data_IF_775096732445
#
_entry.id   IF_775096732445
#
_cell.length_a   1.000
_cell.length_b   1.000
_cell.length_c   1.000
_cell.angle_alpha   90.00
_cell.angle_beta   90.00
_cell.angle_gamma   90.00
#
_symmetry.space_group_name_H-M   'P 1'
#
loop_
_entity.id
_entity.type
_entity.pdbx_description
1 polymer ?
#
# COMPACT_ATOMS: atom_id res chain seq x y z
N UNK A 1 -1.75 23.99 13.82
CA UNK A 1 -2.67 22.94 14.27
C UNK A 1 -3.39 22.55 12.80
N UNK A 2 -2.68 21.12 12.14
CA UNK A 2 -3.36 20.68 11.46
C UNK A 2 -4.86 20.36 11.62
N UNK A 3 -5.54 21.23 10.51
CA UNK A 3 -7.17 20.45 10.20
C UNK A 3 -7.42 19.28 10.35
N UNK A 4 -7.78 18.39 11.49
CA UNK A 4 -8.09 17.00 10.93
C UNK A 4 -9.41 16.92 10.18
N UNK A 5 -9.27 16.84 8.70
CA UNK A 5 -10.28 17.04 8.03
C UNK A 5 -11.04 15.49 8.25
N UNK A 6 -11.78 15.34 9.40
CA UNK A 6 -13.26 14.55 9.11
C UNK A 6 -13.26 14.57 7.98
N UNK A 7 -13.01 13.54 7.19
CA UNK A 7 -14.06 13.28 5.95
C UNK A 7 -15.20 12.76 6.53
N UNK A 8 -16.65 12.90 6.50
CA UNK A 8 -17.60 12.28 6.81
C UNK A 8 -17.58 10.47 6.92
N UNK A 9 -17.64 9.98 8.34
CA UNK A 9 -17.61 8.55 8.59
C UNK A 9 -16.21 7.59 8.18
N UNK A 10 -15.08 8.56 7.23
CA UNK A 10 -13.96 8.26 7.66
C UNK A 10 -13.06 8.57 9.05
N UNK A 11 -12.07 7.40 9.52
CA UNK A 11 -11.16 8.08 10.64
C UNK A 11 -9.36 7.60 9.52
N UNK A 12 -9.01 9.16 9.97
CA UNK A 12 -7.46 9.77 9.93
C UNK A 12 -6.68 8.15 11.07
N UNK A 13 -5.87 7.34 10.39
CA UNK A 13 -5.16 6.64 10.84
C UNK A 13 -3.77 7.32 11.22
N UNK A 14 -2.91 7.54 12.52
CA UNK A 14 -1.83 7.57 12.46
C UNK A 14 -0.57 6.93 12.24
N UNK A 15 0.01 7.30 11.96
CA UNK A 15 1.58 6.72 11.46
C UNK A 15 1.97 5.82 11.45
N UNK A 16 1.99 5.33 13.00
CA UNK A 16 2.41 4.19 13.78
C UNK A 16 1.00 3.23 13.42
N UNK A 17 -0.19 3.41 13.17
CA UNK A 17 -1.10 2.23 12.93
C UNK A 17 -1.01 1.85 11.41
N UNK A 18 -1.10 3.01 10.70
CA UNK A 18 -0.80 2.56 9.61
C UNK A 18 0.43 1.78 8.98
N UNK A 19 1.82 1.77 9.97
CA UNK A 19 2.51 0.68 9.22
C UNK A 19 2.50 -0.52 10.31
N UNK A 20 1.79 -0.53 10.93
CA UNK A 20 1.23 -2.26 11.64
C UNK A 20 0.42 -2.84 10.83
N UNK A 21 -0.79 -1.88 10.23
CA UNK A 21 -1.49 -2.37 8.94
C UNK A 21 -0.87 -3.11 8.10
N UNK A 22 0.02 -1.93 7.50
CA UNK A 22 1.25 -2.10 6.33
C UNK A 22 1.65 -3.69 6.32
N UNK A 23 2.47 -3.95 7.90
CA UNK A 23 3.01 -5.25 7.62
C UNK A 23 2.43 -6.02 7.70
N UNK A 24 1.25 -6.46 7.78
CA UNK A 24 -0.06 -7.25 8.38
C UNK A 24 -0.77 -7.75 7.07
N UNK A 25 -0.63 -7.22 5.71
CA UNK A 25 -0.81 -7.54 4.60
C UNK A 25 0.33 -8.13 3.83
N UNK A 26 -0.42 -8.53 2.46
CA UNK A 26 0.64 -9.53 1.71
C UNK A 26 0.63 -9.12 0.80
N UNK A 27 -0.32 -8.76 -0.11
CA UNK A 27 -0.92 -7.92 -1.43
C UNK A 27 -1.13 -6.59 -1.46
N UNK A 28 -0.50 -5.81 -2.13
CA UNK A 28 -0.65 -4.14 -2.57
C UNK A 28 -0.55 -3.81 -3.98
N UNK A 29 -1.05 -2.58 -4.43
CA UNK A 29 -1.12 -2.03 -5.80
C UNK A 29 0.19 -1.00 -5.92
N UNK A 30 0.90 -0.96 -6.88
CA UNK A 30 2.09 0.31 -6.87
C UNK A 30 1.35 0.98 -8.15
N UNK A 31 1.20 2.38 -8.20
CA UNK A 31 0.56 2.80 -9.08
C UNK A 31 1.86 3.89 -9.43
N UNK A 32 2.26 4.11 -10.46
CA UNK A 32 3.65 5.37 -11.43
C UNK A 32 3.33 5.33 -12.70
N UNK A 33 3.60 6.86 -13.48
CA UNK A 33 3.49 6.85 -14.35
C UNK A 33 4.86 6.74 -15.10
N UNK A 34 4.33 6.27 -16.53
CA UNK A 34 5.73 6.17 -17.13
C UNK A 34 5.25 6.72 -18.76
N UNK A 35 5.84 7.47 -19.14
CA UNK A 35 5.85 7.83 -20.78
C UNK A 35 3.96 8.34 -20.75
N UNK A 36 3.76 9.13 -19.95
CA UNK A 36 2.80 9.58 -20.02
C UNK A 36 1.31 8.56 -19.83
N UNK A 37 1.71 7.76 -19.27
CA UNK A 37 0.52 6.55 -18.94
C UNK A 37 0.60 6.17 -17.82
N UNK A 38 -0.50 6.15 -17.16
CA UNK A 38 -0.48 5.64 -15.45
C UNK A 38 -0.48 4.10 -15.48
N UNK A 39 -0.07 3.77 -14.97
CA UNK A 39 0.11 1.93 -14.37
C UNK A 39 -0.18 1.78 -12.91
N UNK A 40 -1.54 1.03 -12.89
CA UNK A 40 -1.94 0.22 -11.43
C UNK A 40 -1.54 -1.34 -11.36
N UNK A 41 -0.58 -1.90 -10.60
CA UNK A 41 -0.07 -3.14 -10.49
C UNK A 41 -0.08 -4.12 -9.15
N UNK A 42 -0.81 -5.40 -9.43
CA UNK A 42 -0.88 -5.71 -7.56
C UNK A 42 0.66 -6.48 -7.97
N UNK A 43 1.36 -6.40 -6.81
CA UNK A 43 2.34 -7.08 -6.66
C UNK A 43 1.99 -7.39 -4.93
N UNK A 44 2.80 -8.70 -4.38
CA UNK A 44 3.49 -9.43 -3.16
C UNK A 44 4.24 -8.18 -2.81
N UNK A 45 4.41 -7.96 -1.37
CA UNK A 45 5.24 -6.93 -0.73
C UNK A 45 5.43 -7.90 0.74
N UNK A 46 6.93 -7.07 0.99
CA UNK A 46 6.95 -7.06 2.25
C UNK A 46 7.08 -5.51 2.84
N UNK A 47 6.93 -5.12 3.73
CA UNK A 47 7.25 -3.83 4.17
C UNK A 47 8.10 -3.43 5.83
N UNK A 48 9.28 -2.88 5.88
CA UNK A 48 9.82 -2.82 6.90
C UNK A 48 9.45 -1.90 8.43
N UNK A 49 10.32 -1.35 9.20
CA UNK A 49 9.34 -0.75 10.24
C UNK A 49 8.96 0.85 10.09
N UNK A 50 10.26 1.13 9.01
CA UNK A 50 9.75 2.22 8.39
C UNK A 50 8.77 2.87 7.18
N UNK A 51 8.16 1.71 6.95
CA UNK A 51 7.26 2.05 5.81
C UNK A 51 7.90 1.59 4.30
N UNK A 52 9.03 1.38 4.33
CA UNK A 52 9.71 1.04 3.32
C UNK A 52 8.90 -0.37 2.40
N UNK A 53 8.28 -0.38 1.77
CA UNK A 53 7.57 -1.29 0.70
C UNK A 53 8.78 -1.74 -0.19
N UNK A 54 8.71 -3.52 -0.52
CA UNK A 54 10.06 -4.43 -1.12
C UNK A 54 9.14 -4.76 -2.01
N UNK A 55 8.85 -5.31 -3.52
CA UNK A 55 8.45 -5.81 -3.89
C UNK A 55 9.58 -6.61 -5.28
N UNK A 56 8.64 -7.56 -5.80
CA UNK A 56 9.92 -8.59 -7.06
C UNK A 56 9.03 -8.41 -8.45
N UNK A 57 9.90 -8.17 -9.20
CA UNK A 57 9.09 -8.53 -10.76
C UNK A 57 9.87 -9.15 -11.22
N UNK A 58 9.32 -10.12 -12.35
CA UNK A 58 10.29 -10.44 -13.50
C UNK A 58 11.20 -8.89 -14.63
N UNK A 59 11.99 -9.34 -15.22
CA UNK A 59 12.51 -8.92 -16.46
C UNK A 59 11.81 -8.53 -17.03
N UNK A 60 11.81 -7.86 -17.95
CA UNK A 60 10.44 -6.78 -18.77
C UNK A 60 9.03 -6.76 -18.85
N UNK A 61 9.29 -6.60 -17.68
CA UNK A 61 7.78 -5.82 -17.10
C UNK A 61 7.28 -4.66 -17.07
N UNK A 62 6.44 -4.44 -17.47
CA UNK A 62 6.48 -2.38 -16.95
C UNK A 62 6.82 -2.10 -15.71
N UNK A 63 6.65 -2.56 -14.67
CA UNK A 63 6.64 -2.54 -13.09
C UNK A 63 7.91 -2.34 -12.87
N UNK A 64 9.36 -2.60 -13.85
CA UNK A 64 10.74 -2.65 -13.76
C UNK A 64 10.60 -0.87 -13.98
N UNK A 65 9.91 -0.57 -14.73
CA UNK A 65 9.69 1.26 -14.87
C UNK A 65 9.47 2.14 -13.86
N UNK A 66 9.04 1.60 -12.82
CA UNK A 66 8.93 2.18 -10.93
C UNK A 66 10.27 2.73 -10.73
N UNK A 67 11.98 2.24 -11.06
CA UNK A 67 12.85 2.57 -10.39
C UNK A 67 12.52 4.22 -11.10
N UNK A 68 13.40 5.01 -10.02
CA UNK A 68 13.45 6.47 -10.25
C UNK A 68 12.48 7.59 -10.44
N UNK A 69 10.80 6.96 -10.44
CA UNK A 69 9.83 7.41 -10.76
C UNK A 69 9.46 7.40 -8.97
N UNK A 70 8.35 8.78 -8.90
CA UNK A 70 7.39 8.62 -8.18
C UNK A 70 6.36 8.01 -8.00
N UNK A 71 6.21 7.26 -7.27
CA UNK A 71 5.06 6.34 -6.84
C UNK A 71 4.35 6.38 -5.60
N UNK A 72 3.13 5.26 -5.84
CA UNK A 72 2.40 5.37 -4.56
C UNK A 72 2.10 3.77 -4.50
N UNK A 73 2.45 3.16 -3.45
CA UNK A 73 2.13 2.32 -3.06
C UNK A 73 0.82 1.78 -2.20
N UNK A 74 0.05 1.02 -2.17
CA UNK A 74 -1.37 0.68 -1.74
C UNK A 74 -1.58 -0.35 -1.22
N UNK A 75 -1.96 -0.83 0.57
CA UNK A 75 -2.96 -2.30 0.79
C UNK A 75 -3.91 -1.48 1.50
N UNK A 76 -5.12 -2.79 1.54
CA UNK A 76 -6.04 -2.68 2.27
C UNK A 76 -6.35 -3.62 2.76
N UNK A 77 -7.54 -3.84 3.66
CA UNK A 77 -8.17 -4.73 4.04
C UNK A 77 -9.66 -4.41 4.32
N UNK A 78 -10.41 -5.33 4.31
CA UNK A 78 -12.13 -5.33 4.24
C UNK A 78 -12.88 -6.50 4.96
N UNK A 79 -13.81 -5.77 5.65
CA UNK A 79 -14.67 -7.13 6.35
C UNK A 79 -15.78 -7.07 5.74
N UNK A 80 -16.57 -7.80 4.37
CA UNK A 80 -17.54 -7.49 4.41
C UNK A 80 -18.86 -7.67 5.04
N UNK A 81 -19.12 -8.45 6.07
CA UNK A 81 -20.06 -8.86 6.82
C UNK A 81 -20.65 -7.29 8.00
N UNK A 82 -19.18 -6.34 8.37
CA UNK A 82 -19.43 -5.66 9.17
C UNK A 82 -19.19 -4.75 8.44
N UNK A 83 -19.33 -4.25 7.69
CA UNK A 83 -18.68 -3.43 6.52
C UNK A 83 -17.68 -2.29 7.43
N UNK A 84 -16.59 -3.18 7.91
CA UNK A 84 -15.17 -2.34 8.10
C UNK A 84 -14.08 -2.57 7.30
N UNK A 85 -13.24 -1.39 6.72
CA UNK A 85 -12.31 -1.66 6.11
C UNK A 85 -11.02 -0.43 6.11
N UNK A 86 -10.21 -0.57 5.45
CA UNK A 86 -8.84 0.25 6.06
C UNK A 86 -8.04 0.49 4.79
N UNK A 87 -7.22 1.51 4.52
CA UNK A 87 -6.06 1.26 3.25
C UNK A 87 -5.21 2.35 3.85
N UNK A 88 -3.99 2.12 3.65
CA UNK A 88 -2.71 2.31 3.81
C UNK A 88 -2.48 2.80 2.62
N UNK A 89 -1.67 4.12 2.31
CA UNK A 89 -1.36 4.49 0.81
C UNK A 89 0.58 4.90 1.52
N UNK A 90 1.62 4.54 0.73
CA UNK A 90 2.98 5.03 0.68
C UNK A 90 3.04 5.76 -0.29
N UNK A 91 3.39 6.96 -0.40
CA UNK A 91 4.16 7.63 -1.35
C UNK A 91 5.26 7.89 -1.19
N UNK A 92 5.98 8.02 -2.11
CA UNK A 92 8.02 7.83 -2.60
C UNK A 92 8.41 7.99 -3.79
N UNK A 93 9.67 7.37 -3.88
CA UNK A 93 10.02 7.29 -4.88
C UNK A 93 10.66 5.56 -5.11
N UNK A 94 10.39 5.57 -6.27
CA UNK A 94 10.60 3.59 -6.67
C UNK A 94 11.89 3.86 -6.76
N UNK A 95 12.81 2.21 -6.44
CA UNK A 95 14.30 2.22 -6.77
C UNK A 95 14.49 0.94 -6.91
N UNK A 96 15.30 0.37 -7.71
CA UNK A 96 15.71 -0.97 -7.87
C UNK A 96 16.69 -1.07 -6.85
N UNK A 97 16.84 -2.38 -5.84
CA UNK A 97 17.68 -2.88 -5.13
C UNK A 97 18.57 -3.48 -6.14
N UNK A 98 20.07 -3.53 -5.96
CA UNK A 98 21.02 -4.13 -5.94
C UNK A 98 22.01 -4.50 -4.57
N UNK A 99 22.76 -6.00 -5.16
CA UNK A 99 23.09 -6.28 -3.70
C UNK A 99 24.41 -5.30 -3.38
N UNK A 100 24.97 -4.41 -3.94
CA UNK A 100 25.76 -3.57 -3.51
C UNK A 100 25.87 -2.84 -2.66
N UNK A 101 24.39 -2.03 -2.11
CA UNK A 101 24.13 -1.17 -1.41
C UNK A 101 23.36 -1.49 0.23
N UNK A 102 23.88 -1.28 1.29
CA UNK A 102 23.85 -2.16 2.59
C UNK A 102 22.48 -1.84 2.85
N UNK A 103 22.03 -0.64 2.57
CA UNK A 103 20.47 -0.61 2.93
C UNK A 103 19.62 -1.68 1.92
N UNK A 104 20.00 -2.09 0.74
CA UNK A 104 19.68 -2.84 -0.30
C UNK A 104 18.94 -4.16 0.27
N UNK A 105 20.55 -4.30 1.15
CA UNK A 105 21.01 -5.81 1.88
C UNK A 105 20.35 -5.91 2.44
N UNK A 106 19.43 -5.39 3.83
CA UNK A 106 18.84 -5.28 4.53
C UNK A 106 17.35 -5.48 4.08
N UNK A 107 17.18 -4.54 3.06
CA UNK A 107 15.62 -4.80 2.59
C UNK A 107 15.57 -6.20 1.93
N UNK A 108 16.22 -7.02 1.25
CA UNK A 108 16.57 -8.13 0.52
C UNK A 108 16.15 -8.73 1.36
N UNK A 109 16.54 -9.15 2.86
CA UNK A 109 16.58 -9.88 3.93
C UNK A 109 14.84 -9.93 4.51
N UNK A 110 14.23 -9.55 3.76
CA UNK A 110 12.34 -9.20 3.94
C UNK A 110 12.16 -10.27 2.79
N UNK A 111 11.27 -11.24 3.36
CA UNK A 111 10.97 -12.12 2.85
C UNK A 111 9.70 -12.02 2.01
N UNK A 112 9.52 -11.73 0.81
CA UNK A 112 8.35 -11.83 -0.31
C UNK A 112 8.36 -13.53 -1.26
N UNK A 113 6.90 -13.52 -0.72
CA UNK A 113 6.93 -14.87 -1.59
C UNK A 113 5.85 -14.25 -2.88
N UNK A 114 6.22 -14.40 -4.27
CA UNK A 114 5.55 -14.17 -5.20
C UNK A 114 4.15 -15.37 -5.66
N UNK A 115 3.14 -14.57 -5.41
CA UNK A 115 1.67 -15.92 -5.55
C UNK A 115 1.85 -16.33 -7.03
N UNK A 116 2.31 -15.35 -8.02
CA UNK A 116 2.20 -15.07 -9.74
C UNK A 116 3.57 -16.31 -9.73
N UNK A 117 3.69 -17.34 -11.03
CA UNK A 117 3.88 -18.35 -11.39
C UNK A 117 5.20 -17.72 -12.10
N UNK A 118 6.77 -18.03 -12.09
CA UNK A 118 7.36 -17.34 -13.05
C UNK A 118 8.66 -17.08 -11.94
N UNK A 119 9.90 -16.48 -12.88
CA UNK A 119 11.27 -16.26 -12.23
C UNK A 119 10.99 -14.78 -12.11
N UNK A 120 10.91 -14.35 -10.92
CA UNK A 120 11.26 -12.52 -10.42
C UNK A 120 12.02 -12.41 -9.48
N UNK A 121 13.72 -11.79 -10.43
CA UNK A 121 15.07 -11.73 -9.91
C UNK A 121 15.26 -10.36 -9.78
N UNK A 122 14.09 -9.29 -10.09
CA UNK A 122 14.32 -8.34 -9.52
C UNK A 122 13.83 -7.17 -8.48
N UNK A 123 14.54 -6.73 -8.19
CA UNK A 123 13.67 -6.13 -6.86
C UNK A 123 13.77 -4.51 -6.67
N UNK A 124 12.65 -3.92 -6.49
CA UNK A 124 12.25 -2.44 -5.93
C UNK A 124 11.88 -2.19 -4.75
N UNK A 125 11.93 -1.31 -4.32
CA UNK A 125 11.58 -0.65 -3.07
C UNK A 125 11.05 1.11 -3.23
N UNK A 126 10.11 0.78 -2.70
CA UNK A 126 9.51 2.87 -2.48
C UNK A 126 9.60 2.77 -0.96
N UNK A 127 10.42 3.86 -0.85
CA UNK A 127 10.91 4.58 0.50
C UNK A 127 10.11 5.67 0.65
N UNK A 128 9.45 5.73 1.56
CA UNK A 128 7.89 6.72 1.95
C UNK A 128 8.92 8.30 2.29
N UNK A 129 7.95 8.98 1.67
CA UNK A 129 8.17 10.41 1.69
C UNK A 129 7.12 10.67 2.54
N UNK A 130 5.41 10.21 2.61
CA UNK A 130 4.51 9.97 3.20
C UNK A 130 3.81 9.03 3.28
N UNK A 131 3.43 8.41 4.54
CA UNK A 131 2.53 7.06 4.63
C UNK A 131 1.25 7.69 5.37
N UNK A 132 0.17 7.11 4.67
CA UNK A 132 -1.28 7.54 5.29
C UNK A 132 -2.11 6.50 5.32
N UNK A 133 -3.40 6.92 5.93
CA UNK A 133 -4.00 5.64 6.17
C UNK A 133 -6.02 6.11 6.76
N UNK A 134 -6.96 5.21 6.05
CA UNK A 134 -8.00 5.59 6.51
C UNK A 134 -8.38 4.42 6.73
N UNK A 135 -9.60 4.61 8.20
CA UNK A 135 -10.27 3.50 8.46
C UNK A 135 -12.10 3.62 7.93
N UNK A 136 -12.79 2.67 7.72
CA UNK A 136 -13.78 2.59 7.70
C UNK A 136 -14.58 2.14 9.05
N UNK A 137 -14.88 2.86 9.96
CA UNK A 137 -15.09 2.39 11.48
C UNK A 137 -16.78 1.09 11.60
N UNK A 138 -16.60 0.65 12.25
CA UNK A 138 -17.56 0.07 12.53
C UNK A 138 -18.66 0.88 12.88
N UNK A 139 -20.33 0.98 12.17
CA UNK A 139 -20.82 2.03 12.11
C UNK A 139 -22.24 1.61 13.13
N UNK A 140 -23.01 1.83 14.39
CA UNK A 140 -23.55 0.91 14.84
C UNK A 140 -25.38 1.51 13.74
N UNK A 141 -26.13 0.62 14.01
CA UNK A 141 -27.08 0.81 13.39
C UNK A 141 -27.87 2.05 13.75
N UNK A 142 -28.08 2.66 15.19
CA UNK A 142 -28.31 4.00 15.32
C UNK A 142 -27.47 5.18 14.97
N UNK A 143 -26.52 5.10 13.86
CA UNK A 143 -25.82 6.14 13.44
C UNK A 143 -26.32 6.39 12.01
N UNK A 144 -26.91 5.44 11.47
CA UNK A 144 -27.35 5.67 10.12
C UNK A 144 -28.82 5.96 10.65
N UNK A 145 -28.92 7.71 10.45
CA UNK A 145 -30.51 7.95 10.48
C UNK A 145 -31.08 7.01 9.90
N UNK A 146 -32.22 6.44 10.17
CA UNK A 146 -33.28 5.53 9.47
C UNK A 146 -33.75 6.35 8.47
N UNK A 147 -33.60 5.79 7.06
CA UNK A 147 -34.13 6.32 5.85
C UNK A 147 -35.26 5.60 5.97
N UNK A 148 -36.85 6.43 5.77
CA UNK A 148 -37.68 5.10 5.73
C UNK A 148 -37.94 4.86 3.86
N UNK A 149 -37.82 3.85 3.61
CA UNK A 149 -38.21 3.46 2.29
C UNK A 149 -36.59 3.08 1.25
N UNK A 150 -35.39 2.69 1.76
CA UNK A 150 -34.60 1.73 1.50
C UNK A 150 -34.82 0.66 1.97
N UNK A 151 -35.44 0.11 1.24
CA UNK A 151 -35.56 -1.88 1.08
C UNK A 151 -34.62 -2.12 0.28
N UNK A 152 -33.50 -2.58 1.00
CA UNK A 152 -32.40 -3.34 0.04
C UNK A 152 -32.68 -5.05 -0.36
#
# INVERSE_FOLDING_TARGET
>A
MSEEKHEIGLEVLGTEECLQLLSGAVIGRVAFQADGVPHLLPVNYAADADGTVVFRTAEHTVLESVGGRPAVFEADGFDAVNHTGWSVCVRGTGRELTGHDTTARRLLELTVIPWAPGQRDRWFAITPDEVTGRRIPLVRAADFGWIPGVVS
#
